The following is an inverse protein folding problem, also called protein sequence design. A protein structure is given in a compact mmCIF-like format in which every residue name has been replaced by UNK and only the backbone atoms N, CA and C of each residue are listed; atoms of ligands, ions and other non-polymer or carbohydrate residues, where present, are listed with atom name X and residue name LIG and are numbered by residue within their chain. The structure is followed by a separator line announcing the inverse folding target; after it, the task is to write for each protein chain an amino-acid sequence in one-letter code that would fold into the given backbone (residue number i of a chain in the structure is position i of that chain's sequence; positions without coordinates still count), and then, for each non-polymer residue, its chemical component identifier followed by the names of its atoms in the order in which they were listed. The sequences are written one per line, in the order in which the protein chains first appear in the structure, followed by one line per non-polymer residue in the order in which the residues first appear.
data_IF_227562084224
#
_entry.id   IF_227562084224
#
_cell.length_a   1.000
_cell.length_b   1.000
_cell.length_c   1.000
_cell.angle_alpha   90.00
_cell.angle_beta   90.00
_cell.angle_gamma   90.00
#
_symmetry.space_group_name_H-M   'P 1'
#
loop_
_entity.id
_entity.type
_entity.pdbx_description
1 polymer ?
#
# COMPACT_ATOMS: atom_id res chain seq x y z
N UNK A 1 3.73 29.37 -8.81
CA UNK A 1 3.00 28.42 -8.60
C UNK A 1 3.42 27.40 -8.06
N UNK A 2 4.64 27.10 -7.62
CA UNK A 2 4.97 25.22 -7.45
C UNK A 2 4.86 23.88 -8.41
N UNK A 3 4.63 24.29 -9.68
CA UNK A 3 4.33 22.96 -11.00
C UNK A 3 5.44 22.54 -11.27
N UNK A 4 6.71 23.53 -11.10
CA UNK A 4 8.07 22.86 -11.75
C UNK A 4 7.83 22.89 -13.27
N UNK A 5 6.91 23.29 -14.12
CA UNK A 5 6.43 22.80 -15.61
C UNK A 5 7.54 22.99 -16.60
N UNK A 6 8.13 24.07 -16.12
CA UNK A 6 9.46 24.01 -17.36
C UNK A 6 10.11 23.10 -17.17
N UNK A 7 10.47 22.61 -15.62
CA UNK A 7 11.35 21.52 -15.36
C UNK A 7 10.94 20.07 -16.27
N UNK A 8 9.97 19.95 -16.28
CA UNK A 8 9.24 18.78 -16.14
C UNK A 8 9.01 19.05 -18.02
N UNK A 9 8.94 20.01 -18.28
CA UNK A 9 8.88 20.16 -19.88
C UNK A 9 10.75 19.75 -20.25
N UNK A 10 11.81 19.93 -19.83
CA UNK A 10 13.16 19.78 -19.87
C UNK A 10 13.25 18.61 -19.61
N UNK A 11 12.66 17.84 -18.73
CA UNK A 11 12.93 16.43 -18.37
C UNK A 11 11.90 15.09 -19.31
N UNK A 12 10.93 15.83 -20.23
CA UNK A 12 10.02 15.42 -20.98
C UNK A 12 8.93 14.23 -20.15
N UNK A 13 8.95 14.99 -18.77
CA UNK A 13 8.12 14.06 -17.61
C UNK A 13 6.05 14.69 -17.70
N UNK A 14 5.67 13.99 -17.22
CA UNK A 14 3.95 14.47 -16.41
C UNK A 14 4.27 14.09 -15.23
N UNK A 15 4.01 14.89 -14.30
CA UNK A 15 3.87 14.39 -12.86
C UNK A 15 2.79 15.77 -12.77
N UNK A 16 1.35 14.99 -12.03
CA UNK A 16 0.15 15.53 -11.81
C UNK A 16 0.79 15.74 -10.01
N UNK A 17 0.49 17.66 -9.88
CA UNK A 17 0.74 17.41 -8.22
C UNK A 17 -0.22 17.92 -7.67
N UNK A 18 -1.21 18.02 -7.97
CA UNK A 18 -2.96 17.58 -7.32
C UNK A 18 -3.18 16.51 -6.82
N UNK A 19 -2.37 15.23 -7.50
CA UNK A 19 -2.18 13.75 -7.56
C UNK A 19 -1.35 12.86 -5.98
N UNK A 20 -2.20 12.13 -5.37
CA UNK A 20 -1.14 11.17 -4.71
C UNK A 20 -1.24 9.66 -5.00
N UNK A 21 0.12 9.29 -4.87
CA UNK A 21 -0.20 7.73 -4.93
C UNK A 21 -0.92 6.84 -3.71
N UNK A 22 -1.64 5.81 -3.56
CA UNK A 22 -1.73 4.90 -2.61
C UNK A 22 -0.77 3.34 -2.82
N UNK A 23 -0.80 2.55 -2.22
CA UNK A 23 -0.73 1.04 -2.20
C UNK A 23 -0.89 0.83 -0.93
N UNK A 24 -2.06 -0.72 -1.34
CA UNK A 24 -2.64 -1.23 -0.28
C UNK A 24 -1.34 -2.50 0.74
N UNK A 25 -0.20 -2.63 0.11
CA UNK A 25 0.84 -3.11 0.39
C UNK A 25 1.44 -2.65 1.52
N UNK A 26 1.21 -3.60 2.58
CA UNK A 26 2.15 -3.49 3.92
C UNK A 26 2.86 -4.79 4.08
N UNK A 27 4.53 -4.78 3.53
CA UNK A 27 5.12 -5.69 4.67
C UNK A 27 5.22 -6.04 5.88
N UNK A 28 4.64 -5.02 6.56
CA UNK A 28 4.53 -4.70 8.35
C UNK A 28 3.16 -4.75 8.84
N UNK A 29 2.15 -5.96 8.59
CA UNK A 29 0.79 -6.19 9.53
C UNK A 29 0.70 -5.48 10.62
N UNK A 30 1.60 -5.47 11.85
CA UNK A 30 1.95 -4.84 13.02
C UNK A 30 1.56 -3.60 12.83
N UNK A 31 2.04 -3.05 12.04
CA UNK A 31 1.86 -1.51 11.89
C UNK A 31 0.46 -0.94 10.93
N UNK A 32 -0.58 -2.42 10.84
CA UNK A 32 -1.45 -1.80 9.75
C UNK A 32 -2.85 -0.93 10.26
N UNK A 33 -2.63 -0.83 11.78
CA UNK A 33 -3.72 1.00 12.14
C UNK A 33 -2.94 1.75 12.11
N UNK A 34 -1.95 2.26 12.10
CA UNK A 34 -0.92 3.51 12.08
C UNK A 34 -0.52 3.64 11.01
N UNK A 35 0.09 2.75 10.01
CA UNK A 35 0.30 3.05 8.82
C UNK A 35 -0.48 2.87 7.20
N UNK A 36 -1.35 3.98 7.19
CA UNK A 36 -2.10 4.21 5.79
C UNK A 36 -1.81 4.11 4.93
N UNK A 37 -2.63 3.29 3.64
CA UNK A 37 -2.11 2.84 1.80
C UNK A 37 -1.65 4.60 1.38
N UNK A 38 -1.48 5.65 1.84
CA UNK A 38 -0.44 6.79 1.68
C UNK A 38 1.19 6.39 1.72
N UNK A 39 1.11 5.93 2.82
CA UNK A 39 2.49 5.56 3.52
C UNK A 39 2.81 4.06 2.21
N UNK A 40 3.54 4.34 1.24
CA UNK A 40 3.83 3.46 0.51
C UNK A 40 5.42 2.81 1.06
N UNK A 41 5.09 1.51 1.23
CA UNK A 41 6.29 0.46 1.33
C UNK A 41 6.88 -0.18 -0.28
N UNK A 42 7.64 0.25 -0.95
CA UNK A 42 8.06 -0.28 -1.83
C UNK A 42 9.55 -1.06 -1.66
N UNK A 43 8.97 -2.67 -2.39
CA UNK A 43 9.32 -3.44 -2.32
C UNK A 43 8.96 -4.75 -3.78
N UNK A 44 10.21 -5.20 -3.78
CA UNK A 44 9.82 -6.42 -4.61
C UNK A 44 8.75 -7.34 -4.28
N UNK A 45 8.60 -7.31 -2.93
CA UNK A 45 7.65 -8.14 -2.23
C UNK A 45 6.07 -7.88 -2.63
N UNK A 46 5.97 -6.56 -3.00
CA UNK A 46 4.48 -5.92 -3.57
C UNK A 46 4.02 -7.13 -4.49
N UNK A 47 4.93 -7.80 -4.78
CA UNK A 47 3.84 -8.35 -6.55
C UNK A 47 4.90 -7.96 -7.59
N UNK A 48 5.00 -6.58 -7.40
CA UNK A 48 5.86 -5.89 -9.07
C UNK A 48 7.67 -6.30 -8.40
N UNK A 49 7.91 -7.32 -9.73
CA UNK A 49 9.63 -7.88 -9.70
C UNK A 49 10.55 -6.55 -9.58
N UNK A 50 9.45 -5.68 -10.44
CA UNK A 50 10.65 -4.15 -10.96
C UNK A 50 9.89 -2.83 -9.88
N UNK A 51 9.87 -3.40 -8.63
CA UNK A 51 9.30 -2.13 -7.86
C UNK A 51 10.54 -1.47 -7.77
N UNK A 52 11.88 -2.00 -7.50
CA UNK A 52 12.93 -1.61 -7.72
C UNK A 52 13.54 -1.51 -9.25
N UNK A 53 14.39 -1.04 -9.87
CA UNK A 53 14.56 -1.24 -11.34
C UNK A 53 15.84 -2.22 -10.95
N UNK A 54 15.67 -3.18 -12.48
CA UNK A 54 16.17 -4.55 -12.08
C UNK A 54 17.97 -4.19 -13.15
N UNK A 55 17.70 -3.29 -13.79
CA UNK A 55 18.89 -2.96 -14.34
C UNK A 55 19.67 -1.76 -13.66
N UNK A 56 19.35 -0.71 -13.15
CA UNK A 56 19.72 0.20 -12.19
C UNK A 56 20.92 0.08 -11.26
N UNK A 57 22.44 0.28 -11.53
CA UNK A 57 22.79 -0.14 -10.14
C UNK A 57 22.28 1.35 -8.50
N UNK A 58 22.05 2.17 -9.05
CA UNK A 58 21.00 3.08 -8.01
C UNK A 58 19.92 2.01 -7.12
N UNK A 59 19.10 1.15 -7.57
CA UNK A 59 17.89 0.67 -6.57
C UNK A 59 18.78 -0.86 -6.53
N UNK A 60 19.96 -1.44 -6.90
CA UNK A 60 20.30 -2.70 -6.82
C UNK A 60 20.92 -3.17 -5.43
N UNK A 61 20.39 -3.81 -4.91
CA UNK A 61 20.23 -4.46 -3.39
C UNK A 61 19.57 -3.95 -2.26
N UNK A 62 18.32 -2.74 -2.77
CA UNK A 62 17.41 -2.53 -1.57
C UNK A 62 16.49 -3.20 -1.71
N UNK A 63 15.94 -3.42 -0.23
CA UNK A 63 15.38 -4.08 -0.34
C UNK A 63 13.45 -3.76 0.41
N UNK A 64 13.76 -2.20 1.09
CA UNK A 64 12.91 -1.62 1.50
C UNK A 64 12.21 -0.19 1.59
N UNK A 65 11.90 0.39 0.99
CA UNK A 65 11.95 1.53 1.16
C UNK A 65 10.39 2.32 1.44
N UNK A 66 10.25 3.34 2.12
CA UNK A 66 9.36 4.04 2.67
C UNK A 66 8.68 5.10 2.20
N UNK A 67 8.01 5.81 1.60
CA UNK A 67 7.72 6.89 1.08
C UNK A 67 6.23 7.44 1.46
N UNK A 68 6.18 8.84 1.78
CA UNK A 68 4.89 9.85 2.25
C UNK A 68 4.19 10.64 0.87
N UNK A 69 3.15 10.21 1.17
CA UNK A 69 2.20 10.84 -0.24
C UNK A 69 2.71 11.02 -1.35
N UNK A 70 3.52 9.73 -1.64
CA UNK A 70 4.44 10.38 -3.09
C UNK A 70 3.36 10.58 -3.90
N UNK A 71 3.83 11.48 -5.66
CA UNK A 71 3.44 11.29 -6.54
C UNK A 71 3.30 10.27 -7.57
N UNK A 72 3.06 10.58 -8.97
CA UNK A 72 3.06 9.53 -9.51
C UNK A 72 4.03 10.15 -11.47
N UNK A 73 4.87 9.81 -11.60
CA UNK A 73 5.59 10.33 -12.91
C UNK A 73 5.37 9.39 -14.14
N UNK A 74 5.19 9.79 -14.92
CA UNK A 74 5.46 9.50 -16.33
C UNK A 74 5.61 10.18 -17.60
N UNK A 75 6.35 8.78 -18.36
CA UNK A 75 6.92 9.78 -19.14
C UNK A 75 6.02 10.37 -20.35
N UNK A 76 6.23 11.14 -20.77
CA UNK A 76 5.97 11.85 -22.21
C UNK A 76 5.81 11.09 -23.23
N UNK A 77 4.63 11.04 -24.31
CA UNK A 77 4.38 10.26 -25.68
C UNK A 77 6.06 10.66 -26.67
N UNK A 78 6.27 11.62 -27.21
CA UNK A 78 7.20 12.20 -27.52
C UNK A 78 8.32 12.70 -27.42
N UNK A 79 9.01 11.85 -26.54
CA UNK A 79 9.99 11.69 -25.84
C UNK A 79 11.26 11.21 -26.60
N UNK A 80 12.75 11.79 -26.35
CA UNK A 80 13.56 11.36 -26.82
C UNK A 80 14.88 11.29 -25.86
N UNK A 81 14.42 11.76 -24.74
CA UNK A 81 15.21 11.30 -23.43
C UNK A 81 14.84 10.00 -23.15
N UNK A 82 16.05 8.99 -22.92
CA UNK A 82 15.86 8.01 -21.73
C UNK A 82 15.02 8.46 -20.09
N UNK A 83 14.34 7.09 -20.15
CA UNK A 83 13.52 6.62 -19.07
C UNK A 83 13.48 5.70 -18.34
N UNK A 84 14.17 5.89 -17.18
CA UNK A 84 14.36 4.46 -16.56
C UNK A 84 14.06 4.36 -15.55
N UNK A 85 12.20 3.54 -15.08
CA UNK A 85 11.65 3.90 -13.33
C UNK A 85 12.99 3.07 -12.34
N UNK A 86 12.44 3.83 -11.67
CA UNK A 86 13.63 3.28 -10.02
C UNK A 86 12.84 2.73 -8.92
N UNK A 87 11.44 3.35 -8.68
CA UNK A 87 10.81 2.92 -7.61
C UNK A 87 9.45 2.87 -8.33
N UNK A 88 8.99 1.86 -7.66
CA UNK A 88 7.79 1.40 -8.59
C UNK A 88 6.12 0.54 -7.68
N UNK A 89 5.28 1.27 -7.61
CA UNK A 89 4.13 0.65 -6.93
C UNK A 89 3.89 -0.85 -7.13
N UNK A 90 3.36 -1.70 -6.22
CA UNK A 90 2.20 -2.66 -5.92
C UNK A 90 1.04 -2.77 -7.29
N UNK A 91 0.36 -3.71 -7.51
CA UNK A 91 -0.37 -3.98 -8.14
C UNK A 91 -1.75 -3.51 -7.78
N UNK A 92 -1.56 -3.47 -6.38
CA UNK A 92 -3.48 -3.10 -5.34
C UNK A 92 -2.76 -1.12 -5.11
N UNK A 93 -2.51 -0.57 -6.58
CA UNK A 93 -2.41 0.52 -5.99
C UNK A 93 -3.24 1.79 -7.13
N UNK A 94 -3.26 2.88 -6.41
CA UNK A 94 -3.48 4.20 -7.61
C UNK A 94 -3.52 5.33 -7.33
N UNK A 95 -4.58 5.91 -7.79
CA UNK A 95 -4.71 7.72 -7.66
C UNK A 95 -5.64 8.29 -6.98
N UNK A 96 -4.94 9.42 -6.04
CA UNK A 96 -6.14 9.86 -5.25
C UNK A 96 -6.05 11.72 -5.71
N UNK A 97 -7.29 12.24 -5.20
CA UNK A 97 -7.31 13.78 -5.95
C UNK A 97 -6.34 14.39 -4.52
N UNK A 98 -5.63 15.41 -4.07
CA UNK A 98 -5.13 15.99 -2.85
C UNK A 98 -6.26 16.68 -2.46
N UNK A 99 -7.41 16.40 -3.40
CA UNK A 99 -8.51 18.01 -2.60
C UNK A 99 -9.21 16.99 -1.85
N UNK A 100 -9.54 15.28 -2.06
CA UNK A 100 -10.03 14.40 -1.92
C UNK A 100 -9.62 14.02 -0.60
N UNK A 101 -8.61 14.00 0.05
CA UNK A 101 -7.69 13.79 1.10
C UNK A 101 -7.35 14.55 2.51
N UNK A 102 -7.54 15.87 1.48
CA UNK A 102 -7.69 17.23 2.50
C UNK A 102 -8.40 18.09 2.17
N UNK A 103 -9.10 18.53 3.64
CA UNK A 103 -9.56 19.66 4.07
C UNK A 103 -9.33 20.61 4.67
N UNK A 104 -9.60 21.74 4.26
CA UNK A 104 -9.14 23.31 5.29
C UNK A 104 -9.64 22.77 6.89
N UNK A 105 -8.92 23.38 7.64
CA UNK A 105 -9.45 22.93 9.03
C UNK A 105 -8.70 24.04 9.94
N UNK A 106 -9.24 24.71 10.18
CA UNK A 106 -8.66 25.89 10.88
C UNK A 106 -7.40 26.66 10.09
N UNK A 107 -6.45 26.83 10.84
CA UNK A 107 -5.04 27.36 10.13
C UNK A 107 -4.20 26.03 9.75
N UNK A 108 -4.92 24.82 9.66
CA UNK A 108 -4.26 23.40 9.60
C UNK A 108 -4.83 22.60 8.96
N UNK A 109 -4.28 21.71 7.78
CA UNK A 109 -5.29 20.90 6.95
C UNK A 109 -5.51 19.84 7.40
N UNK A 110 -7.07 19.15 7.54
CA UNK A 110 -7.41 18.03 8.01
C UNK A 110 -7.14 16.51 7.06
N UNK A 111 -6.43 15.48 7.21
CA UNK A 111 -6.59 14.10 6.06
C UNK A 111 -7.70 13.67 6.47
N UNK A 112 -8.47 13.43 5.59
CA UNK A 112 -9.60 12.27 5.78
C UNK A 112 -8.61 10.92 6.25
N UNK A 113 -10.04 10.43 6.91
CA UNK A 113 -8.67 8.79 7.55
C UNK A 113 -8.72 7.66 6.14
N UNK A 114 -10.21 7.84 5.64
CA UNK A 114 -10.93 6.61 4.79
C UNK A 114 -11.12 7.14 3.89
N UNK A 115 -10.50 8.26 2.28
CA UNK A 115 -10.66 8.94 1.68
C UNK A 115 -11.11 7.11 0.42
N UNK A 116 -12.22 7.24 -0.40
CA UNK A 116 -12.10 6.44 -1.56
C UNK A 116 -11.19 5.96 -2.31
N UNK A 117 -10.93 5.10 -2.21
CA UNK A 117 -9.95 4.49 -3.15
C UNK A 117 -9.98 3.36 -4.05
N UNK A 118 -9.90 3.56 -5.88
CA UNK A 118 -9.70 2.97 -6.38
C UNK A 118 -8.74 2.68 -7.05
N UNK A 119 -8.73 1.44 -7.11
CA UNK A 119 -7.31 0.37 -7.67
C UNK A 119 -7.40 0.61 -9.14
N UNK A 120 -6.38 0.86 -9.59
CA UNK A 120 -5.99 0.69 -10.91
C UNK A 120 -5.09 -0.14 -11.80
N UNK A 121 -5.83 0.14 -12.98
CA UNK A 121 -4.13 -1.40 -13.86
C UNK A 121 -2.74 -0.79 -13.63
N UNK A 122 -2.12 0.11 -13.19
CA UNK A 122 -1.16 0.50 -13.09
C UNK A 122 -0.13 0.65 -11.93
N UNK A 123 1.49 0.30 -12.56
CA UNK A 123 2.17 0.11 -11.72
C UNK A 123 2.82 1.67 -11.39
N UNK A 124 2.46 2.40 -10.50
CA UNK A 124 2.76 4.02 -10.83
C UNK A 124 4.33 4.13 -10.19
N UNK A 125 5.09 5.07 -10.91
CA UNK A 125 6.11 5.53 -10.75
C UNK A 125 6.31 6.57 -9.58
N UNK A 126 7.42 6.53 -8.68
CA UNK A 126 7.41 7.10 -7.38
C UNK A 126 8.88 8.11 -8.46
N UNK A 127 9.76 7.07 -8.54
CA UNK A 127 11.49 7.97 -8.79
C UNK A 127 11.79 7.28 -10.58
N UNK A 128 12.15 8.06 -11.37
CA UNK A 128 13.05 7.28 -12.40
C UNK A 128 14.20 8.24 -12.40
N UNK A 129 15.41 7.68 -13.19
CA UNK A 129 16.83 7.78 -14.12
C UNK A 129 16.12 8.27 -15.06
N UNK A 130 16.61 9.83 -15.74
CA UNK A 130 16.26 10.37 -16.81
C UNK A 130 17.59 11.02 -17.45
N UNK A 131 18.28 10.12 -18.23
CA UNK A 131 19.59 10.85 -18.48
C UNK A 131 19.03 10.98 -21.06
N UNK A 132 19.43 11.54 -21.26
CA UNK A 132 20.18 12.53 -22.44
C UNK A 132 20.41 10.87 -23.28
N UNK A 133 19.93 10.87 -24.73
CA UNK A 133 20.53 9.73 -26.04
C UNK A 133 21.11 10.56 -26.58
N UNK A 134 21.88 9.69 -27.47
CA UNK A 134 22.46 10.46 -28.62
C UNK A 134 21.53 11.44 -29.66
N UNK A 135 20.44 10.95 -29.72
CA UNK A 135 19.57 11.64 -30.49
C UNK A 135 18.42 12.55 -30.01
N UNK A 136 18.61 12.79 -28.60
CA UNK A 136 17.99 13.54 -27.88
C UNK A 136 18.40 15.11 -28.45
N UNK A 137 17.32 16.04 -28.34
CA UNK A 137 17.72 17.88 -28.48
C UNK A 137 18.37 17.88 -27.16
N UNK A 138 17.67 17.90 -26.07
CA UNK A 138 18.27 18.05 -24.77
C UNK A 138 19.20 17.34 -24.25
N UNK A 139 21.24 18.05 -24.45
CA UNK A 139 22.57 16.57 -24.54
C UNK A 139 22.36 16.98 -22.93
N UNK A 140 23.43 16.13 -22.38
CA UNK A 140 23.73 16.35 -21.04
C UNK A 140 22.92 16.03 -19.71
N UNK A 141 21.51 16.21 -20.11
CA UNK A 141 20.43 15.25 -19.22
C UNK A 141 20.72 13.95 -18.32
N UNK A 142 21.55 14.60 -17.28
CA UNK A 142 21.46 13.56 -16.41
C UNK A 142 20.87 13.60 -14.87
N UNK A 143 19.29 13.51 -14.78
CA UNK A 143 18.60 13.49 -13.81
C UNK A 143 18.04 12.19 -13.19
N UNK A 144 18.01 12.33 -11.43
CA UNK A 144 17.18 11.41 -10.56
C UNK A 144 15.66 12.51 -10.38
N UNK A 145 14.87 11.82 -10.74
CA UNK A 145 13.71 12.86 -10.46
C UNK A 145 13.03 12.22 -9.10
N UNK A 146 12.41 12.00 -8.31
CA UNK A 146 11.48 12.08 -7.05
C UNK A 146 10.70 12.75 -6.93
N UNK A 147 9.37 11.74 -6.84
CA UNK A 147 8.19 12.26 -6.59
C UNK A 147 7.47 12.65 -5.16
N UNK A 148 8.49 12.18 -4.33
CA UNK A 148 8.39 12.37 -2.66
C UNK A 148 9.49 13.51 -2.00
N UNK A 149 9.17 14.44 -1.34
CA UNK A 149 10.27 15.29 -1.15
C UNK A 149 10.57 14.80 1.20
N UNK A 150 9.54 14.11 1.17
CA UNK A 150 9.84 13.05 2.56
C UNK A 150 10.64 12.23 3.19
N UNK A 151 11.07 11.96 1.43
CA UNK A 151 11.64 10.68 1.27
C UNK A 151 13.06 10.91 2.26
N UNK A 152 13.98 12.25 2.13
CA UNK A 152 14.98 12.31 2.85
C UNK A 152 15.03 13.49 4.75
N UNK A 153 13.41 12.50 5.08
CA UNK A 153 12.83 13.53 6.09
C UNK A 153 13.98 12.92 7.89
N UNK A 154 14.00 14.03 8.88
CA UNK A 154 14.77 13.84 10.00
C UNK A 154 13.94 12.22 10.37
N UNK A 155 12.85 12.43 10.43
CA UNK A 155 12.22 11.18 10.67
C UNK A 155 12.29 10.13 10.28
N UNK A 156 12.25 9.97 8.74
CA UNK A 156 13.28 8.81 8.04
C UNK A 156 14.82 8.10 8.57
N UNK A 157 15.44 8.83 9.07
CA UNK A 157 16.67 9.10 9.84
C UNK A 157 16.81 8.85 10.98
N UNK A 158 15.65 8.87 11.91
CA UNK A 158 15.17 8.53 13.21
C UNK A 158 15.12 7.18 13.17
N UNK A 159 13.73 6.60 11.58
CA UNK A 159 13.36 5.50 12.11
C UNK A 159 14.83 4.14 11.70
N UNK A 160 15.64 5.02 10.83
CA UNK A 160 16.93 3.80 10.51
C UNK A 160 18.03 4.04 11.64
N UNK A 161 18.36 5.33 12.12
CA UNK A 161 18.89 5.17 13.38
C UNK A 161 18.73 4.28 14.44
N UNK A 162 17.70 4.17 14.87
CA UNK A 162 17.37 3.62 16.56
C UNK A 162 16.42 2.27 15.75
N UNK A 163 16.58 2.35 14.51
CA UNK A 163 15.85 0.62 14.08
C UNK A 163 14.55 0.58 14.93
N UNK A 164 13.38 2.02 14.75
CA UNK A 164 12.38 2.32 15.11
C UNK A 164 11.29 1.66 14.84
N UNK A 165 10.50 0.83 15.78
CA UNK A 165 9.93 -0.19 15.09
C UNK A 165 10.20 -1.24 14.70
N UNK A 166 11.16 -1.88 14.73
CA UNK A 166 12.14 -2.96 13.93
C UNK A 166 12.35 -2.79 12.60
N UNK A 167 11.78 -1.53 11.65
CA UNK A 167 11.87 -1.42 10.47
C UNK A 167 13.53 -0.98 9.92
N UNK A 168 13.41 -1.76 8.69
CA UNK A 168 15.21 -1.88 8.32
C UNK A 168 14.96 -1.13 6.68
N UNK A 169 14.70 0.34 6.73
CA UNK A 169 14.37 0.82 5.38
C UNK A 169 15.96 0.99 4.92
N UNK A 170 15.68 1.68 3.54
CA UNK A 170 16.68 1.75 2.71
C UNK A 170 16.73 3.04 1.83
N UNK A 171 15.91 3.93 2.01
CA UNK A 171 15.84 5.25 1.84
C UNK A 171 16.71 6.45 1.89
N UNK A 172 17.67 6.12 3.06
CA UNK A 172 18.92 7.01 3.14
C UNK A 172 20.08 6.00 2.33
N UNK A 173 20.14 4.86 2.02
CA UNK A 173 20.84 3.79 1.21
C UNK A 173 20.50 4.66 -0.72
N UNK A 174 18.91 4.79 -0.78
CA UNK A 174 18.97 4.79 -1.83
C UNK A 174 19.36 6.35 -2.42
N UNK A 175 19.18 7.20 -1.56
CA UNK A 175 19.55 8.73 -1.37
C UNK A 175 21.56 8.65 -2.13
N UNK A 176 21.99 8.08 -0.91
CA UNK A 176 23.14 7.43 -1.53
C UNK A 176 23.70 7.17 -2.90
N UNK A 177 23.28 5.90 -3.01
CA UNK A 177 23.13 5.56 -4.63
C UNK A 177 23.24 6.43 -5.48
N UNK A 178 21.70 7.50 -5.63
CA UNK A 178 21.66 8.17 -6.40
C UNK A 178 22.65 9.29 -6.57
N UNK A 179 23.32 9.87 -5.39
CA UNK A 179 24.53 10.72 -5.03
C UNK A 179 25.79 10.32 -6.36
N UNK A 180 25.97 8.96 -5.66
CA UNK A 180 27.43 7.97 -6.32
C UNK A 180 27.24 8.53 -7.85
N UNK A 181 25.81 7.62 -7.98
CA UNK A 181 25.40 7.17 -9.86
C UNK A 181 25.58 8.84 -10.53
N UNK A 182 25.21 10.25 -9.60
CA UNK A 182 25.28 11.78 -10.58
C UNK A 182 26.65 11.79 -10.44
N UNK A 183 27.11 11.26 -9.67
CA UNK A 183 28.58 11.65 -9.40
C UNK A 183 29.68 10.90 -9.99
N UNK A 184 29.11 9.56 -10.47
CA UNK A 184 29.75 9.08 -11.67
C UNK A 184 30.86 7.97 -10.66
N UNK A 185 30.85 7.91 -9.64
CA UNK A 185 31.53 7.01 -8.90
C UNK A 185 30.35 5.51 -8.19
N UNK A 186 30.69 4.48 -8.82
CA UNK A 186 29.86 3.38 -8.38
C UNK A 186 30.50 2.14 -7.85
N UNK A 187 31.33 2.63 -6.74
CA UNK A 187 32.41 1.83 -6.47
C UNK A 187 31.78 1.48 -4.95
N UNK A 188 31.25 2.25 -4.01
CA UNK A 188 30.41 2.38 -3.01
C UNK A 188 28.99 1.37 -3.11
N UNK A 189 28.54 1.47 -4.23
CA UNK A 189 27.17 0.63 -4.19
C UNK A 189 27.66 -1.04 -4.32
N UNK A 190 28.55 -1.24 -4.90
CA UNK A 190 28.92 -2.64 -5.23
C UNK A 190 29.36 -3.12 -3.26
N UNK A 191 29.59 -2.13 -1.97
CA UNK A 191 30.14 -2.60 -0.76
C UNK A 191 28.71 -2.72 -0.53
N UNK A 192 27.97 -1.76 -0.42
CA UNK A 192 26.15 -1.58 0.24
C UNK A 192 25.52 -2.64 0.04
N UNK A 193 25.40 -3.35 -1.30
CA UNK A 193 25.10 -4.94 -1.69
C UNK A 193 25.84 -5.51 -0.42
N UNK A 194 26.30 -5.73 -0.12
CA UNK A 194 27.08 -6.72 1.00
C UNK A 194 26.44 -6.95 2.32
N UNK A 195 25.11 -6.74 2.10
CA UNK A 195 24.08 -6.82 4.04
C UNK A 195 23.44 -8.00 3.65
N UNK A 196 23.00 -8.34 5.03
CA UNK A 196 22.07 -9.50 4.81
C UNK A 196 20.66 -9.04 4.51
N UNK A 197 19.92 -10.54 4.11
CA UNK A 197 18.70 -9.67 3.65
C UNK A 197 17.79 -10.38 4.50
N UNK A 198 16.78 -9.73 4.14
CA UNK A 198 15.67 -9.36 5.07
C UNK A 198 14.54 -10.51 4.68
N UNK A 199 14.36 -11.85 5.33
CA UNK A 199 13.91 -12.96 4.90
C UNK A 199 12.37 -13.35 6.01
N UNK A 200 11.44 -12.70 5.57
CA UNK A 200 9.77 -12.87 6.04
C UNK A 200 9.21 -14.24 6.09
N UNK A 201 8.39 -14.45 6.19
CA UNK A 201 7.44 -15.99 6.50
C UNK A 201 6.75 -15.92 5.20
N UNK A 202 7.89 -16.09 3.99
CA UNK A 202 7.18 -15.42 2.66
C UNK A 202 5.91 -17.04 2.09
N UNK A 203 5.81 -18.19 2.99
CA UNK A 203 4.61 -18.99 2.54
C UNK A 203 3.66 -18.51 3.10
N UNK A 204 3.27 -17.30 4.50
CA UNK A 204 2.30 -17.09 5.25
C UNK A 204 1.97 -15.54 4.42
N UNK A 205 2.95 -14.57 4.12
CA UNK A 205 2.55 -14.01 2.69
C UNK A 205 1.85 -14.65 1.85
N UNK A 206 2.62 -15.42 1.20
CA UNK A 206 1.56 -16.40 0.13
C UNK A 206 0.03 -16.28 -0.08
N UNK A 207 0.32 -17.02 1.72
CA UNK A 207 -1.31 -17.11 1.62
C UNK A 207 -2.60 -16.39 2.00
N UNK A 208 -2.01 -15.17 2.95
CA UNK A 208 -2.52 -14.27 3.41
C UNK A 208 -2.77 -12.93 2.60
N UNK A 209 -1.96 -12.96 1.43
CA UNK A 209 -2.28 -12.30 0.01
C UNK A 209 -3.38 -12.19 -0.60
N UNK A 210 -4.14 -13.57 -0.87
CA UNK A 210 -5.37 -14.03 -1.38
C UNK A 210 -6.31 -13.06 -0.63
N UNK A 211 -6.61 -13.03 0.78
CA UNK A 211 -7.59 -12.54 1.72
C UNK A 211 -7.35 -10.49 1.42
N UNK A 212 -6.00 -10.41 1.58
CA UNK A 212 -5.61 -9.28 1.50
C UNK A 212 -6.19 -8.56 -0.21
N UNK A 213 -6.67 -9.26 -0.95
CA UNK A 213 -6.97 -9.17 -2.07
C UNK A 213 -8.20 -8.95 -1.89
N UNK A 214 -8.90 -10.08 -1.44
CA UNK A 214 -10.20 -9.91 -1.52
C UNK A 214 -10.97 -9.05 -0.37
N UNK A 215 -10.57 -8.50 0.45
CA UNK A 215 -10.78 -7.52 1.69
C UNK A 215 -11.13 -6.26 0.62
N UNK A 216 -9.71 -6.27 -0.08
CA UNK A 216 -9.60 -4.87 -0.76
C UNK A 216 -10.72 -4.47 -1.61
N UNK A 217 -10.93 -5.64 -2.51
CA UNK A 217 -12.25 -5.86 -3.59
C UNK A 217 -13.99 -5.35 -2.78
N UNK A 218 -13.85 -6.05 -1.52
CA UNK A 218 -15.07 -5.71 -0.81
C UNK A 218 -14.78 -4.42 -0.56
N UNK A 219 -13.88 -3.99 0.05
CA UNK A 219 -14.31 -2.63 0.38
C UNK A 219 -14.23 -1.69 -0.82
N UNK A 220 -13.83 -1.88 -2.31
CA UNK A 220 -14.19 -0.79 -2.85
C UNK A 220 -15.81 -0.90 -3.52
N UNK A 221 -16.36 -2.58 -3.11
CA UNK A 221 -17.86 -2.67 -4.01
C UNK A 221 -18.32 -1.79 -2.52
N UNK A 222 -18.18 -1.77 -0.92
CA UNK A 222 -18.83 -0.86 -0.14
C UNK A 222 -18.63 0.29 -0.60
N UNK A 223 -17.41 0.75 -0.67
CA UNK A 223 -17.16 2.08 -1.23
C UNK A 223 -18.29 2.90 -2.50
N UNK A 224 -17.98 2.34 -3.59
CA UNK A 224 -19.02 1.82 -4.46
C UNK A 224 -20.72 2.38 -4.29
N UNK A 225 -20.66 1.12 -3.43
CA UNK A 225 -22.40 1.11 -2.79
C UNK A 225 -22.77 2.87 -2.15
N UNK A 226 -21.68 3.38 -1.30
CA UNK A 226 -22.18 4.06 -0.04
C UNK A 226 -22.11 5.71 -1.27
N UNK A 227 -21.26 5.48 -2.36
CA UNK A 227 -21.18 6.73 -3.09
C UNK A 227 -22.72 6.91 -3.87
N UNK A 228 -22.62 5.71 -4.24
CA UNK A 228 -24.27 5.68 -5.34
C UNK A 228 -25.27 5.98 -4.77
N UNK A 229 -25.25 5.49 -2.92
CA UNK A 229 -25.98 6.01 -2.21
C UNK A 229 -26.23 7.62 -1.80
N UNK A 230 -24.94 8.68 -1.78
CA UNK A 230 -24.62 9.72 -1.39
C UNK A 230 -25.42 10.38 -2.95
N UNK A 231 -24.90 9.95 -4.02
CA UNK A 231 -25.24 10.54 -4.74
C UNK A 231 -26.93 10.35 -5.66
N UNK A 232 -27.81 9.75 -5.18
CA UNK A 232 -29.20 9.38 -5.04
C UNK A 232 -29.43 10.31 -3.58
N UNK A 233 -29.04 10.13 -2.80
CA UNK A 233 -29.52 11.30 -1.50
C UNK A 233 -29.69 13.04 -2.04
N UNK A 234 -28.25 13.18 -2.89
CA UNK A 234 -28.05 14.67 -3.69
C UNK A 234 -29.15 14.58 -4.72
N UNK A 235 -29.37 13.91 -5.27
CA UNK A 235 -30.38 13.63 -6.73
C UNK A 235 -31.81 14.16 -6.15
N UNK A 236 -32.30 13.40 -4.90
CA UNK A 236 -33.23 13.42 -4.43
C UNK A 236 -33.42 15.15 -3.77
N UNK A 237 -32.80 15.68 -3.31
CA UNK A 237 -32.40 16.90 -2.66
C UNK A 237 -32.83 17.58 -3.72
N UNK A 238 -31.91 17.43 -5.29
CA UNK A 238 -32.04 18.60 -6.47
C UNK A 238 -33.12 18.59 -7.00
N UNK A 239 -33.95 17.57 -6.57
CA UNK A 239 -35.06 17.51 -7.44
C UNK A 239 -36.53 17.79 -6.32
N UNK A 240 -35.95 18.44 -5.22
CA UNK A 240 -36.98 18.75 -4.21
C UNK A 240 -36.75 19.96 -4.82
N UNK A 241 -35.85 20.78 -4.64
CA UNK A 241 -35.45 22.10 -4.92
C UNK A 241 -35.98 22.41 -6.36
N UNK A 242 -35.59 21.63 -7.10
CA UNK A 242 -36.10 21.98 -8.62
C UNK A 242 -37.46 22.21 -8.31
N UNK A 243 -38.36 21.39 -7.89
CA UNK A 243 -40.12 21.52 -7.20
C UNK A 243 -40.44 22.79 -7.06
N UNK A 244 -39.70 23.35 -6.35
CA UNK A 244 -40.08 24.72 -5.75
C UNK A 244 -39.82 25.89 -6.27
N UNK A 245 -38.95 25.55 -7.34
CA UNK A 245 -38.50 26.91 -8.01
C UNK A 245 -39.25 26.44 -9.23
N UNK A 246 -40.07 25.73 -9.91
CA UNK A 246 -40.80 25.87 -10.61
C UNK A 246 -42.31 26.02 -10.53
N UNK A 247 -42.25 25.85 -9.43
CA UNK A 247 -43.92 26.41 -8.74
C UNK A 247 -44.49 27.89 -9.47
N UNK A 248 -45.32 28.27 -10.31
CA UNK A 248 -45.81 29.17 -10.98
C UNK A 248 -46.54 29.74 -9.60
N UNK A 249 -47.45 29.03 -8.60
CA UNK A 249 -48.96 29.29 -7.74
C UNK A 249 -48.06 30.37 -6.82
N UNK A 250 -46.58 30.72 -6.87
CA UNK A 250 -45.99 31.19 -5.15
C UNK A 250 -45.77 32.46 -5.85
N UNK A 251 -46.05 33.74 -4.85
CA UNK A 251 -45.80 35.08 -5.09
C UNK A 251 -43.80 35.10 -4.78
N UNK A 252 -43.08 36.25 -5.48
CA UNK A 252 -41.55 35.85 -5.15
C UNK A 252 -41.44 36.22 -3.82
N UNK A 253 -42.20 36.96 -3.10
CA UNK A 253 -41.45 37.20 -1.74
C UNK A 253 -41.88 36.14 -0.90
N UNK A 254 -42.74 34.94 -1.15
CA UNK A 254 -42.90 33.84 -0.35
C UNK A 254 -41.94 32.52 -0.65
N UNK A 255 -41.88 32.51 -2.16
CA UNK A 255 -40.90 31.69 -2.24
C UNK A 255 -39.66 31.90 -1.97
N UNK A 256 -39.06 33.26 -2.22
CA UNK A 256 -37.61 32.75 -1.31
C UNK A 256 -38.01 32.53 0.06
N UNK A 257 -38.91 32.92 1.19
CA UNK A 257 -38.74 32.14 2.47
C UNK A 257 -38.64 31.24 2.40
N UNK A 258 -40.08 29.92 1.77
CA UNK A 258 -40.01 28.67 1.46
C UNK A 258 -38.78 28.20 0.82
N UNK A 259 -38.34 29.04 0.40
CA UNK A 259 -36.67 28.20 -0.61
C UNK A 259 -35.40 27.71 0.65
N UNK A 260 -35.02 29.13 1.34
CA UNK A 260 -34.88 29.08 2.34
C UNK A 260 -34.97 28.24 3.60
N UNK A 261 -36.29 27.97 3.68
CA UNK A 261 -36.86 26.77 4.76
C UNK A 261 -36.06 25.60 4.24
N UNK A 262 -36.73 25.27 3.29
CA UNK A 262 -36.84 23.93 2.73
C UNK A 262 -35.15 23.45 2.26
N UNK A 263 -34.39 24.60 2.09
CA UNK A 263 -32.64 24.31 1.45
C UNK A 263 -32.40 23.79 3.03
N UNK A 264 -32.76 24.17 4.23
CA UNK A 264 -32.40 24.24 5.90
C UNK A 264 -32.87 23.36 6.28
N UNK A 265 -33.76 22.64 6.06
CA UNK A 265 -34.51 21.65 6.04
C UNK A 265 -33.84 20.67 5.54
N UNK A 266 -33.92 20.34 4.30
CA UNK A 266 -33.25 19.11 3.72
C UNK A 266 -31.96 19.55 3.51
N UNK A 267 -30.82 20.45 3.29
CA UNK A 267 -29.28 20.34 4.28
C UNK A 267 -29.38 19.62 5.07
N UNK A 268 -30.02 20.08 6.11
CA UNK A 268 -29.79 18.93 7.57
C UNK A 268 -30.18 17.09 7.36
N UNK A 269 -31.10 17.30 6.42
CA UNK A 269 -31.83 15.76 6.10
C UNK A 269 -30.50 14.76 5.20
N UNK A 270 -29.98 15.79 4.43
CA UNK A 270 -29.15 15.23 3.96
C UNK A 270 -27.89 15.42 4.96
N UNK A 271 -27.29 16.06 5.72
CA UNK A 271 -26.34 15.76 6.35
C UNK A 271 -26.36 14.32 7.21
N UNK A 272 -28.14 14.46 8.22
CA UNK A 272 -28.21 13.42 8.63
C UNK A 272 -27.74 11.92 7.67
N UNK A 273 -28.24 11.89 6.45
CA UNK A 273 -28.26 10.91 4.99
C UNK A 273 -26.61 10.60 4.89
N UNK A 274 -26.24 11.36 4.86
CA UNK A 274 -24.43 11.44 4.96
C UNK A 274 -23.94 10.85 5.85
N UNK A 275 -24.11 11.27 7.25
CA UNK A 275 -23.64 10.67 7.94
C UNK A 275 -23.85 8.93 8.34
N UNK A 276 -25.40 9.15 8.40
CA UNK A 276 -26.03 7.56 8.05
C UNK A 276 -25.61 6.79 7.33
N UNK A 277 -25.17 7.11 5.79
CA UNK A 277 -24.45 6.18 5.00
C UNK A 277 -22.88 6.08 5.83
N UNK A 278 -22.50 6.97 5.55
CA UNK A 278 -20.73 6.59 6.36
C UNK A 278 -20.66 6.01 7.54
N UNK A 279 -21.40 6.12 8.24
CA UNK A 279 -21.25 5.31 9.56
C UNK A 279 -21.64 3.47 9.05
N UNK A 280 -22.66 3.38 7.95
CA UNK A 280 -22.95 2.25 7.58
C UNK A 280 -21.73 1.87 7.05
N UNK A 281 -21.02 2.34 5.74
CA UNK A 281 -19.91 2.20 5.77
C UNK A 281 -19.09 1.77 5.77
N UNK A 282 -18.51 3.00 7.09
CA UNK A 282 -17.54 1.88 8.27
C UNK A 282 -17.40 0.74 8.87
N UNK A 283 -18.72 0.66 9.25
CA UNK A 283 -19.33 -0.39 9.94
C UNK A 283 -18.92 -2.16 9.07
N UNK A 284 -19.28 -1.57 7.17
CA UNK A 284 -19.40 -2.69 6.65
C UNK A 284 -17.97 -2.54 6.30
N UNK A 285 -16.77 -1.91 6.67
CA UNK A 285 -15.13 -2.20 6.32
C UNK A 285 -14.91 -2.54 7.94
N UNK A 286 -15.25 -2.45 8.66
CA UNK A 286 -14.63 -2.67 9.77
C UNK A 286 -15.26 -4.49 10.10
N UNK A 287 -16.59 -4.70 9.55
CA UNK A 287 -17.04 -6.22 9.55
C UNK A 287 -16.34 -7.16 8.70
N UNK A 288 -15.40 -6.57 7.62
CA UNK A 288 -14.36 -6.75 6.21
C UNK A 288 -13.33 -6.89 7.18
N UNK A 289 -12.89 -5.90 7.55
CA UNK A 289 -11.41 -6.68 8.27
C UNK A 289 -11.30 -7.32 9.44
N UNK A 290 -12.61 -7.56 10.15
CA UNK A 290 -12.46 -8.62 11.58
C UNK A 290 -12.35 -9.55 10.68
N UNK A 291 -13.56 -9.80 9.61
CA UNK A 291 -13.32 -11.48 8.93
C UNK A 291 -12.06 -11.72 8.40
N UNK A 292 -11.20 -10.69 7.61
CA UNK A 292 -9.94 -11.03 7.02
C UNK A 292 -8.77 -11.26 8.02
N UNK A 293 -9.26 -10.50 9.30
CA UNK A 293 -7.93 -11.05 10.09
C UNK A 293 -8.62 -12.49 11.09
N UNK A 294 -9.20 -12.71 11.16
CA UNK A 294 -9.54 -14.13 11.38
C UNK A 294 -9.38 -15.10 10.85
N UNK A 295 -9.38 -14.97 9.32
CA UNK A 295 -8.59 -15.99 8.13
C UNK A 295 -7.18 -15.90 8.21
N UNK A 296 -6.88 -14.88 8.78
CA UNK A 296 -5.53 -14.66 8.59
C UNK A 296 -4.91 -15.30 9.47
N UNK A 297 -4.75 -15.09 11.06
CA UNK A 297 -5.05 -15.65 12.47
C UNK A 297 -4.84 -17.80 12.28
N UNK A 298 -6.31 -18.08 11.34
CA UNK A 298 -6.33 -19.19 11.21
C UNK A 298 -5.05 -20.07 10.90
N UNK A 299 -4.64 -19.04 9.50
CA UNK A 299 -3.27 -19.57 8.30
C UNK A 299 -2.10 -19.71 9.68
N UNK A 300 -1.81 -18.62 10.28
CA UNK A 300 -0.90 -18.12 11.05
C UNK A 300 -0.69 -19.22 12.06
N UNK A 301 -1.84 -19.79 13.11
CA UNK A 301 -1.79 -21.00 13.94
C UNK A 301 -1.95 -22.07 13.29
N UNK A 302 -2.14 -22.57 12.06
CA UNK A 302 -1.94 -23.41 11.51
C UNK A 302 -0.54 -23.80 11.06
N UNK A 303 0.59 -23.17 10.56
CA UNK A 303 1.40 -23.22 10.47
C UNK A 303 2.48 -22.75 11.64
N UNK A 304 2.34 -22.18 12.84
CA UNK A 304 2.40 -22.30 14.08
C UNK A 304 2.49 -23.93 14.90
N UNK A 305 1.67 -24.39 14.74
CA UNK A 305 1.50 -25.90 15.31
C UNK A 305 2.40 -26.95 14.54
N UNK A 306 2.59 -26.41 13.02
CA UNK A 306 3.33 -27.57 12.49
C UNK A 306 4.66 -27.21 12.48
N UNK A 307 5.00 -25.77 12.95
CA UNK A 307 6.60 -25.27 13.54
C UNK A 307 6.67 -25.92 14.26
N UNK A 308 5.91 -25.90 15.56
CA UNK A 308 5.72 -26.94 16.97
C UNK A 308 5.85 -28.27 16.97
N UNK A 309 5.26 -29.29 16.33
CA UNK A 309 5.08 -30.24 16.07
C UNK A 309 5.74 -31.17 15.02
N UNK A 310 6.23 -30.63 14.01
CA UNK A 310 7.34 -31.28 13.41
C UNK A 310 8.54 -31.46 13.63
N UNK A 311 9.68 -30.64 14.29
CA UNK A 311 10.79 -30.18 14.99
C UNK A 311 10.87 -31.93 15.85
N UNK A 312 10.45 -32.17 16.92
CA UNK A 312 10.60 -33.34 17.87
C UNK A 312 10.15 -34.53 16.46
N UNK A 313 9.03 -34.83 15.80
CA UNK A 313 9.04 -36.09 15.34
C UNK A 313 9.73 -37.03 14.59
N UNK A 314 10.84 -36.38 14.06
CA UNK A 314 11.92 -37.20 13.62
C UNK A 314 12.52 -38.11 15.64
N UNK A 315 12.57 -37.22 16.14
CA UNK A 315 13.57 -37.60 17.98
C UNK A 315 12.37 -38.80 18.53
N UNK A 316 11.13 -38.60 18.38
CA UNK A 316 9.91 -39.69 19.03
C UNK A 316 10.11 -40.50 17.97
N UNK A 317 10.22 -40.65 16.41
CA UNK A 317 10.37 -41.90 15.44
C UNK A 317 11.52 -42.78 15.74
N UNK A 318 12.52 -42.13 16.38
CA UNK A 318 13.98 -42.69 16.77
C UNK A 318 13.88 -43.54 17.70
N UNK A 319 13.08 -42.58 18.67
CA UNK A 319 12.93 -43.36 19.90
C UNK A 319 11.24 -44.30 19.69
N UNK A 320 10.93 -44.53 19.37
CA UNK A 320 9.91 -45.63 18.97
C UNK A 320 10.83 -46.38 17.99
N UNK A 321 11.17 -46.40 17.30
CA UNK A 321 12.18 -47.54 16.06
C UNK A 321 13.34 -48.09 17.40
N UNK A 322 13.73 -47.38 18.09
CA UNK A 322 14.65 -48.07 18.81
C UNK A 322 14.09 -48.65 20.13
N UNK A 323 12.91 -48.86 20.81
CA UNK A 323 12.17 -49.12 21.55
C UNK A 323 11.68 -50.99 20.98
N UNK A 324 11.25 -50.40 19.63
CA UNK A 324 10.59 -51.66 18.94
C UNK A 324 12.07 -52.67 18.45
N UNK A 325 12.92 -52.09 18.37
CA UNK A 325 14.24 -53.31 17.71
C UNK A 325 14.97 -53.64 19.38
N UNK A 326 14.77 -53.14 20.41
CA UNK A 326 15.09 -53.47 22.03
C UNK A 326 14.05 -54.39 22.20
N UNK A 327 12.30 -54.39 22.05
CA UNK A 327 11.36 -55.25 22.41
C UNK A 327 11.49 -56.75 21.43
N UNK A 328 12.29 -56.36 20.43
CA UNK A 328 12.53 -57.60 19.03
C UNK A 328 13.92 -58.78 19.82
N UNK A 329 14.62 -57.98 20.39
CA UNK A 329 15.50 -58.17 20.71
C UNK A 329 15.52 -58.62 22.14
N UNK A 330 14.53 -58.09 23.07
CA UNK A 330 14.56 -59.08 24.61
C UNK A 330 13.93 -60.67 24.42
N UNK A 331 13.03 -60.21 23.81
CA UNK A 331 12.10 -62.01 23.01
C UNK A 331 13.30 -63.15 22.28
N UNK A 332 14.98 -62.70 21.87
CA UNK A 332 15.32 -63.50 21.01
C UNK A 332 16.24 -64.58 22.19
N UNK A 333 16.35 -64.24 23.27
CA UNK A 333 16.97 -64.96 24.67
C UNK A 333 16.66 -65.56 25.13
N UNK A 334 15.06 -65.69 25.02
CA UNK A 334 14.09 -66.45 26.13
C UNK A 334 13.67 -67.88 25.11
N UNK A 335 13.85 -68.58 25.82
CA UNK A 335 13.58 -70.55 25.24
C UNK A 335 12.08 -70.43 25.56
N UNK A 336 11.89 -70.92 24.08
CA UNK A 336 10.41 -71.49 23.64
C UNK A 336 9.51 -71.83 24.56
N UNK A 337 10.17 -72.68 25.66
CA UNK A 337 9.40 -73.49 26.31
C UNK A 337 9.05 -72.26 27.89
N UNK A 338 9.36 -71.04 27.95
CA UNK A 338 9.10 -70.05 28.96
C UNK A 338 8.23 -68.90 28.02
N UNK A 339 7.93 -69.04 27.03
CA UNK A 339 7.10 -68.22 26.64
C UNK A 339 5.62 -67.76 26.96
N UNK A 340 5.50 -67.12 28.06
CA UNK A 340 3.90 -66.93 28.02
C UNK A 340 3.00 -66.70 26.53
N UNK A 341 2.17 -67.47 26.26
CA UNK A 341 0.96 -67.67 25.48
C UNK A 341 0.08 -66.24 25.71
N UNK A 342 0.28 -65.53 24.76
CA UNK A 342 -0.57 -64.80 24.92
C UNK A 342 -2.21 -65.04 24.49
#
# INVERSE_FOLDING_TARGET
EGRLTSLLNVLQIAWDNGEVVFDYFNPHPEFAEVVRPELIFISPKSGTRSAFSLNSNITSGLQEILTFFPGSIRPRKDRDLNFEPLLRTGPNSGLLAWGEITSPFFNSIRIAQEPPRVIDEHAHVLAAHITSTPKSKEKHINVIFVADADLISDELFNIRERQAFGLKIDNVTFLLNCVDQLAGDDSYIALRKRREKHRTLTLVERETSVFVKERNEEREKATKDAEAKLAEARDRLKAERDKIEQDKSLDNRTKQIMLRMAEENESRRLEVDEAKIEREKQQQIEKIKAQTERQIREIEDRIRWYAILVPPFPAILLGICFLFFRMKNENQNISPDRRLKK
#
